data_IF_562408224966
#
_entry.id   IF_562408224966
#
_cell.length_a   1.000
_cell.length_b   1.000
_cell.length_c   1.000
_cell.angle_alpha   90.00
_cell.angle_beta   90.00
_cell.angle_gamma   90.00
#
_symmetry.space_group_name_H-M   'P 1'
#
loop_
_entity.id
_entity.type
_entity.pdbx_description
1 polymer ?
#
# COMPACT_ATOMS: atom_id res chain seq x y z
N UNK A 1 -23.04 3.77 5.00
CA UNK A 1 -21.75 2.95 4.96
C UNK A 1 -20.46 4.29 4.65
N UNK A 2 -20.96 5.93 5.17
CA UNK A 2 -20.05 6.70 5.44
C UNK A 2 -19.32 6.85 6.88
N UNK A 3 -19.51 5.85 7.63
CA UNK A 3 -18.58 5.91 9.12
C UNK A 3 -17.59 4.35 8.79
N UNK A 4 -17.86 3.23 7.70
CA UNK A 4 -16.92 2.69 7.31
C UNK A 4 -15.42 3.72 7.11
N UNK A 5 -15.95 4.29 5.93
CA UNK A 5 -14.75 5.31 5.21
C UNK A 5 -13.98 5.68 6.17
N UNK A 6 -15.00 6.35 7.07
CA UNK A 6 -13.80 7.49 8.43
C UNK A 6 -13.39 6.43 8.71
N UNK A 7 -13.85 5.65 9.76
CA UNK A 7 -12.54 4.55 10.60
C UNK A 7 -11.80 4.04 9.88
N UNK A 8 -11.74 3.50 8.72
CA UNK A 8 -10.74 2.97 7.58
C UNK A 8 -9.52 3.98 7.54
N UNK A 9 -9.91 5.03 7.08
CA UNK A 9 -8.98 5.90 6.98
C UNK A 9 -8.32 6.27 8.42
N UNK A 10 -9.47 6.31 9.41
CA UNK A 10 -8.97 7.06 10.77
C UNK A 10 -7.29 5.90 11.24
N UNK A 11 -8.07 4.52 11.23
CA UNK A 11 -7.02 3.46 11.65
C UNK A 11 -5.96 3.54 10.97
N UNK A 12 -6.23 3.60 9.88
CA UNK A 12 -5.30 3.20 8.62
C UNK A 12 -4.18 4.64 8.17
N UNK A 13 -4.34 5.81 7.69
CA UNK A 13 -3.93 7.22 7.35
C UNK A 13 -3.93 7.74 8.95
N UNK A 14 -4.07 7.38 10.03
CA UNK A 14 -4.46 8.17 10.73
C UNK A 14 -5.07 9.76 10.81
N UNK A 15 -5.46 9.83 9.37
CA UNK A 15 -6.54 11.16 9.28
C UNK A 15 -7.65 10.58 8.75
N UNK A 16 -8.67 11.40 8.93
CA UNK A 16 -9.79 11.58 7.89
C UNK A 16 -9.60 12.86 6.79
N UNK A 17 -9.80 12.23 5.18
CA UNK A 17 -10.00 13.36 3.97
C UNK A 17 -11.18 14.28 4.52
N UNK A 18 -10.73 15.63 4.06
CA UNK A 18 -12.20 16.61 4.50
C UNK A 18 -13.12 16.26 3.62
N UNK A 19 -12.48 15.31 2.28
CA UNK A 19 -13.53 15.11 1.34
C UNK A 19 -14.83 14.14 1.48
N UNK A 20 -13.80 12.95 2.62
CA UNK A 20 -15.09 12.02 3.27
C UNK A 20 -16.14 12.76 4.13
N UNK A 21 -15.66 14.08 4.92
CA UNK A 21 -16.53 14.73 5.41
C UNK A 21 -17.60 15.61 4.64
N UNK A 22 -17.23 15.99 3.18
CA UNK A 22 -17.95 16.19 2.41
C UNK A 22 -18.78 14.99 1.80
N UNK A 23 -18.56 14.32 1.48
CA UNK A 23 -19.41 12.87 1.03
C UNK A 23 -20.60 12.46 2.33
N UNK A 24 -19.70 12.25 3.14
CA UNK A 24 -20.88 12.09 4.44
C UNK A 24 -22.16 12.95 4.74
N UNK A 25 -22.22 14.57 4.67
CA UNK A 25 -22.58 15.55 4.60
C UNK A 25 -23.57 15.75 3.35
N UNK A 26 -23.38 15.55 2.07
CA UNK A 26 -23.71 15.34 1.35
C UNK A 26 -25.16 14.38 1.21
N UNK A 27 -24.51 13.17 1.18
CA UNK A 27 -25.15 12.14 1.23
C UNK A 27 -26.57 11.91 2.42
N UNK A 28 -26.31 12.51 3.56
CA UNK A 28 -26.88 11.92 4.31
C UNK A 28 -28.13 12.48 4.64
N UNK A 29 -28.30 13.50 4.30
CA UNK A 29 -29.87 14.22 3.83
C UNK A 29 -30.46 13.44 3.15
N UNK A 30 -30.33 12.88 1.90
CA UNK A 30 -30.74 11.95 0.98
C UNK A 30 -31.20 10.70 1.57
N UNK A 31 -30.42 9.68 2.35
CA UNK A 31 -30.58 8.72 3.01
C UNK A 31 -31.50 9.36 3.51
N UNK A 32 -31.90 10.16 4.54
CA UNK A 32 -32.69 10.61 5.64
C UNK A 32 -34.29 10.53 4.52
N UNK A 33 -34.13 11.03 3.45
CA UNK A 33 -35.08 11.35 2.52
C UNK A 33 -35.65 10.02 1.96
N UNK A 34 -34.59 9.39 1.41
CA UNK A 34 -35.30 8.17 1.02
C UNK A 34 -35.82 6.78 2.35
N UNK A 35 -35.69 7.38 3.68
CA UNK A 35 -36.06 6.27 4.22
C UNK A 35 -37.50 6.81 5.05
N UNK A 36 -38.00 7.94 5.21
CA UNK A 36 -38.76 8.43 5.13
C UNK A 36 -39.83 8.31 3.96
N UNK A 37 -39.29 8.67 2.85
CA UNK A 37 -40.43 8.10 1.35
C UNK A 37 -40.67 6.70 1.45
N UNK A 38 -39.58 5.80 1.90
CA UNK A 38 -40.32 4.27 2.00
C UNK A 38 -41.43 4.23 3.32
N UNK A 39 -41.04 4.90 4.34
CA UNK A 39 -42.09 5.00 5.24
C UNK A 39 -43.62 5.38 5.15
N UNK A 40 -43.44 6.44 4.40
CA UNK A 40 -44.28 7.08 3.45
C UNK A 40 -44.99 6.12 2.32
N UNK A 41 -44.18 5.33 2.31
CA UNK A 41 -45.25 4.40 1.10
C UNK A 41 -44.98 5.05 -0.44
N UNK A 42 -44.03 6.12 -0.36
CA UNK A 42 -43.35 6.76 -1.95
C UNK A 42 -42.36 6.21 -2.42
N UNK A 43 -42.72 5.37 -3.01
CA UNK A 43 -41.67 4.01 -3.53
C UNK A 43 -41.12 5.13 -4.92
N UNK A 44 -41.77 5.68 -5.41
CA UNK A 44 -40.98 6.70 -6.50
C UNK A 44 -39.70 7.67 -6.25
N UNK A 45 -40.26 8.08 -5.57
CA UNK A 45 -39.59 9.42 -4.35
C UNK A 45 -38.15 8.41 -3.64
N UNK A 46 -38.63 7.96 -3.01
CA UNK A 46 -37.17 6.59 -2.52
C UNK A 46 -36.40 6.05 -3.21
N UNK A 47 -36.75 5.79 -4.14
CA UNK A 47 -36.06 5.06 -5.27
C UNK A 47 -34.76 6.66 -5.93
N UNK A 48 -35.41 7.63 -6.56
CA UNK A 48 -34.78 8.66 -6.62
C UNK A 48 -33.94 9.43 -5.74
N UNK A 49 -34.23 9.06 -4.07
CA UNK A 49 -33.09 9.74 -3.20
C UNK A 49 -32.29 8.82 -2.64
N UNK A 50 -32.82 7.57 -2.85
CA UNK A 50 -31.46 6.31 -2.87
C UNK A 50 -30.27 6.27 -3.86
N UNK A 51 -31.01 6.35 -5.01
CA UNK A 51 -30.52 6.86 -6.20
C UNK A 51 -29.19 7.89 -6.16
N UNK A 52 -29.72 9.08 -6.11
CA UNK A 52 -28.47 10.35 -5.48
C UNK A 52 -27.60 10.63 -4.15
N UNK A 53 -28.02 9.41 -3.42
CA UNK A 53 -27.23 9.41 -2.69
C UNK A 53 -26.00 8.00 -2.94
N UNK A 54 -26.62 7.08 -3.78
CA UNK A 54 -25.93 5.76 -4.33
C UNK A 54 -24.51 6.57 -5.08
N UNK A 55 -25.01 7.69 -5.70
CA UNK A 55 -24.09 8.58 -6.31
C UNK A 55 -22.70 9.48 -5.85
N UNK A 56 -23.83 10.15 -4.99
CA UNK A 56 -22.93 11.07 -4.09
C UNK A 56 -21.85 10.19 -3.23
N UNK A 57 -22.60 9.40 -2.86
CA UNK A 57 -21.32 8.01 -2.26
C UNK A 57 -20.23 7.40 -3.45
N UNK A 58 -20.56 7.20 -3.88
CA UNK A 58 -19.95 6.36 -5.12
C UNK A 58 -19.03 7.40 -5.41
N UNK A 59 -19.20 8.66 -6.01
CA UNK A 59 -18.05 9.69 -6.62
C UNK A 59 -17.38 10.05 -5.27
N UNK A 60 -17.74 10.35 -4.10
CA UNK A 60 -16.79 10.86 -3.03
C UNK A 60 -16.00 9.84 -2.54
N UNK A 61 -16.59 8.48 -2.41
CA UNK A 61 -15.40 7.59 -1.94
C UNK A 61 -14.53 7.60 -2.85
N UNK A 62 -14.29 7.11 -4.47
CA UNK A 62 -13.36 6.80 -5.67
C UNK A 62 -12.98 8.06 -5.83
N UNK A 63 -13.22 9.36 -6.00
CA UNK A 63 -12.50 10.50 -6.28
C UNK A 63 -11.88 10.98 -5.44
N UNK A 64 -12.55 11.10 -3.90
CA UNK A 64 -12.22 11.97 -2.98
C UNK A 64 -11.25 10.74 -1.73
N UNK A 65 -12.24 9.87 -1.49
CA UNK A 65 -11.20 9.34 -0.05
C UNK A 65 -10.55 8.29 -0.72
N UNK A 66 -10.73 7.27 -1.69
CA UNK A 66 -9.65 6.16 -2.19
C UNK A 66 -8.36 6.38 -2.92
N UNK A 67 -7.98 7.67 -3.29
CA UNK A 67 -6.77 8.00 -4.03
C UNK A 67 -6.02 8.37 -2.79
N UNK A 68 -6.58 9.23 -1.63
CA UNK A 68 -5.42 9.42 -0.42
C UNK A 68 -5.38 8.39 0.38
N UNK A 69 -5.48 6.91 0.09
CA UNK A 69 -5.34 5.93 1.45
C UNK A 69 -3.96 5.56 0.76
N UNK A 70 -2.84 6.56 0.92
CA UNK A 70 -1.38 6.10 0.58
C UNK A 70 -0.58 5.22 1.48
N UNK A 71 -1.26 4.63 2.83
CA UNK A 71 -0.86 3.48 3.19
C UNK A 71 -0.93 2.59 2.90
N UNK A 72 -1.95 2.43 2.04
CA UNK A 72 -2.78 1.02 1.42
C UNK A 72 -2.13 1.09 0.17
N UNK A 73 -1.99 1.95 -0.56
CA UNK A 73 -1.15 1.72 -1.91
C UNK A 73 0.29 1.80 -1.75
N UNK A 74 0.74 0.34 -0.90
CA UNK A 74 2.01 0.39 -0.66
C UNK A 74 3.13 -0.41 -2.02
N UNK A 75 2.72 -0.84 -3.11
CA UNK A 75 3.19 -1.42 -4.30
C UNK A 75 3.45 -0.76 -5.43
N UNK A 76 2.66 0.47 -5.37
CA UNK A 76 2.92 1.94 -6.33
C UNK A 76 4.32 2.73 -5.79
N UNK A 77 4.11 3.07 -4.34
CA UNK A 77 5.28 3.86 -3.49
C UNK A 77 6.40 2.58 -3.77
N UNK A 78 6.50 1.61 -3.28
CA UNK A 78 7.50 0.52 -2.87
C UNK A 78 8.21 0.49 -4.47
N UNK A 79 7.48 0.33 -5.69
CA UNK A 79 8.11 0.35 -7.28
C UNK A 79 8.65 1.40 -7.07
N UNK A 80 7.93 3.00 -7.03
CA UNK A 80 8.55 4.30 -7.36
C UNK A 80 10.17 4.35 -6.28
N UNK A 81 10.34 4.05 -5.08
CA UNK A 81 11.23 3.59 -4.54
C UNK A 81 12.48 3.17 -5.09
N UNK A 82 11.91 1.81 -5.32
CA UNK A 82 12.79 0.89 -6.18
C UNK A 82 13.42 1.10 -7.59
N UNK A 83 12.38 1.83 -8.04
CA UNK A 83 13.17 2.18 -9.48
C UNK A 83 13.96 3.42 -9.78
N UNK A 84 13.93 4.17 -8.63
CA UNK A 84 15.04 5.45 -8.21
C UNK A 84 16.51 4.91 -7.92
N UNK A 85 16.94 3.74 -7.07
CA UNK A 85 17.60 3.34 -6.80
C UNK A 85 18.26 1.76 -7.61
N UNK A 86 17.79 1.26 -8.65
CA UNK A 86 18.27 0.51 -9.25
C UNK A 86 19.45 0.49 -10.07
N UNK A 87 20.81 -0.06 -9.14
CA UNK A 87 22.18 -0.06 -9.91
C UNK A 87 22.56 -0.46 -11.23
N UNK A 88 21.35 -1.46 -11.71
CA UNK A 88 21.51 -2.02 -13.24
C UNK A 88 20.35 -2.19 -13.96
N UNK A 89 20.13 -2.02 -15.06
CA UNK A 89 19.16 -2.14 -15.97
C UNK A 89 18.32 -3.83 -16.18
N UNK A 90 19.27 -4.60 -15.64
CA UNK A 90 18.82 -6.49 -15.26
C UNK A 90 19.11 -6.47 -14.01
N UNK A 91 19.12 -5.86 -12.98
CA UNK A 91 18.77 -5.42 -11.57
C UNK A 91 18.93 -7.09 -10.87
N UNK A 92 18.61 -7.60 -10.37
CA UNK A 92 18.31 -8.83 -9.36
C UNK A 92 17.67 -8.25 -8.26
N UNK A 93 16.35 -8.38 -8.28
CA UNK A 93 15.63 -7.62 -6.42
C UNK A 93 14.52 -8.82 -6.57
N UNK A 94 15.11 -8.92 -4.88
CA UNK A 94 14.35 -10.19 -4.13
C UNK A 94 13.93 -9.06 -2.88
N UNK A 95 12.23 -9.22 -3.08
CA UNK A 95 11.32 -9.12 -1.70
C UNK A 95 11.01 -10.25 -0.81
N UNK A 96 11.83 -9.67 0.73
CA UNK A 96 11.92 -10.94 1.34
C UNK A 96 10.36 -10.88 2.53
N UNK A 97 9.71 -9.61 1.96
CA UNK A 97 8.49 -8.87 3.06
C UNK A 97 7.17 -8.58 2.34
N UNK A 98 7.51 -8.33 0.85
CA UNK A 98 6.54 -8.33 0.35
C UNK A 98 6.10 -8.67 -0.99
N UNK A 99 4.87 -9.76 -0.65
CA UNK A 99 4.91 -10.49 -2.29
C UNK A 99 2.77 -10.31 -2.10
N UNK A 100 3.43 -9.37 -3.25
CA UNK A 100 1.65 -8.61 -3.52
C UNK A 100 1.31 -8.95 -4.99
N UNK A 101 0.49 -9.56 -5.42
CA UNK A 101 0.49 -10.08 -7.01
C UNK A 101 0.55 -8.51 -7.17
N UNK A 102 0.06 -7.24 -7.16
CA UNK A 102 0.10 -5.84 -7.95
C UNK A 102 1.67 -5.73 -7.99
N UNK A 103 2.40 -5.71 -6.83
CA UNK A 103 3.87 -5.81 -7.05
C UNK A 103 4.27 -6.42 -8.23
N UNK A 104 4.18 -7.43 -8.19
CA UNK A 104 4.81 -8.04 -8.97
C UNK A 104 4.45 -7.86 -10.93
N UNK A 105 3.51 -7.39 -11.18
CA UNK A 105 3.00 -6.74 -12.30
C UNK A 105 3.48 -5.01 -12.69
N UNK A 106 4.11 -4.28 -11.46
CA UNK A 106 4.20 -2.41 -11.49
C UNK A 106 6.15 -3.25 -11.22
N UNK A 107 6.39 -4.10 -11.18
CA UNK A 107 8.01 -4.42 -11.63
C UNK A 107 8.45 -5.67 -12.76
N UNK A 108 6.84 -5.68 -13.43
CA UNK A 108 7.20 -6.12 -14.75
C UNK A 108 7.61 -7.35 -14.55
N UNK A 109 7.67 -7.95 -13.53
CA UNK A 109 7.77 -9.51 -13.37
C UNK A 109 9.46 -9.60 -13.17
N UNK A 110 10.40 -8.37 -13.04
CA UNK A 110 11.58 -8.25 -12.56
C UNK A 110 11.70 -9.03 -11.49
N UNK A 111 10.94 -9.36 -10.25
CA UNK A 111 11.08 -9.64 -8.86
C UNK A 111 10.74 -11.22 -8.64
N UNK A 112 11.69 -11.45 -7.43
CA UNK A 112 11.62 -12.95 -6.70
C UNK A 112 11.29 -12.82 -5.34
N UNK A 113 10.31 -13.61 -4.67
CA UNK A 113 10.14 -13.40 -3.30
C UNK A 113 10.85 -14.80 -2.55
N UNK A 114 11.57 -14.23 -1.50
CA UNK A 114 11.98 -15.23 -0.83
C UNK A 114 12.33 -14.85 0.09
N UNK A 115 13.17 -15.62 1.40
CA UNK A 115 13.52 -15.04 2.94
C UNK A 115 14.56 -14.30 2.78
N UNK A 116 14.62 -13.39 4.01
CA UNK A 116 15.92 -12.21 4.22
C UNK A 116 17.09 -12.90 4.17
N UNK A 117 17.62 -14.50 4.54
CA UNK A 117 18.53 -14.81 4.50
C UNK A 117 18.91 -15.04 2.62
N UNK A 118 17.74 -14.98 2.09
CA UNK A 118 18.32 -15.54 0.59
C UNK A 118 18.51 -14.18 0.20
N UNK A 119 17.72 -13.35 0.40
CA UNK A 119 17.87 -11.67 -0.11
C UNK A 119 19.29 -11.65 0.15
N UNK A 120 20.00 -11.48 1.72
CA UNK A 120 21.28 -11.55 2.01
C UNK A 120 22.27 -12.50 0.86
N UNK A 121 21.86 -13.82 0.56
CA UNK A 121 22.95 -14.47 -0.07
C UNK A 121 23.12 -13.97 -1.63
N UNK A 122 21.94 -13.73 -2.14
CA UNK A 122 21.62 -12.64 -3.50
C UNK A 122 23.10 -11.73 -3.38
N UNK A 123 22.66 -10.71 -2.50
CA UNK A 123 23.43 -9.50 -2.44
C UNK A 123 25.36 -10.05 -2.07
N UNK A 124 25.30 -10.96 -1.59
CA UNK A 124 26.69 -11.90 -1.55
C UNK A 124 27.51 -11.72 -2.87
N UNK A 125 26.24 -12.67 -4.01
CA UNK A 125 26.69 -13.04 -5.53
C UNK A 125 26.77 -12.31 -6.36
N UNK A 126 25.61 -11.03 -6.49
CA UNK A 126 25.49 -10.30 -6.46
C UNK A 126 25.63 -8.56 -6.33
N UNK A 127 26.94 -8.16 -5.97
CA UNK A 127 27.27 -7.05 -5.15
C UNK A 127 26.97 -5.87 -6.18
N UNK A 128 27.04 -6.13 -6.98
CA UNK A 128 27.10 -4.39 -7.98
C UNK A 128 25.32 -4.53 -8.32
N UNK A 129 24.81 -5.31 -9.07
CA UNK A 129 23.62 -5.43 -9.43
C UNK A 129 22.04 -5.60 -8.05
N UNK A 130 22.64 -6.22 -7.46
CA UNK A 130 21.93 -6.61 -6.67
C UNK A 130 21.11 -5.77 -5.33
N UNK A 131 19.41 -5.88 -5.21
CA UNK A 131 18.75 -5.35 -4.54
C UNK A 131 17.88 -5.99 -3.33
N UNK A 132 18.02 -6.04 -2.20
CA UNK A 132 17.15 -6.96 -1.20
C UNK A 132 15.97 -6.02 -0.59
N UNK A 133 14.99 -6.37 -0.64
CA UNK A 133 13.62 -5.45 0.25
C UNK A 133 13.52 -6.30 1.40
N UNK A 134 13.78 -5.44 2.35
CA UNK A 134 13.40 -6.46 3.51
C UNK A 134 12.72 -5.31 4.82
N UNK A 135 11.95 -6.35 5.34
CA UNK A 135 11.22 -5.05 6.60
C UNK A 135 11.65 -5.97 7.25
N UNK A 136 11.73 -4.34 8.55
CA UNK A 136 12.42 -4.31 10.08
C UNK A 136 12.43 -5.07 10.63
N UNK A 137 11.69 -5.93 10.70
CA UNK A 137 11.44 -7.50 11.56
C UNK A 137 12.67 -8.53 11.15
N UNK A 138 13.08 -8.11 9.82
CA UNK A 138 13.75 -9.16 8.98
C UNK A 138 15.39 -9.00 9.18
N UNK A 139 15.12 -7.50 9.27
CA UNK A 139 16.59 -6.82 9.16
C UNK A 139 17.42 -7.70 10.22
N UNK A 140 17.39 -8.45 11.25
CA UNK A 140 18.25 -8.55 12.13
C UNK A 140 19.04 -10.12 11.21
N UNK A 141 17.92 -10.86 10.72
CA UNK A 141 18.45 -12.07 10.21
C UNK A 141 19.03 -11.82 9.05
N UNK A 142 18.87 -10.80 7.64
CA UNK A 142 19.25 -10.26 6.84
C UNK A 142 20.93 -9.56 7.57
N UNK A 143 21.21 -9.09 8.17
CA UNK A 143 22.20 -8.59 8.92
C UNK A 143 23.09 -9.45 9.25
N UNK A 144 22.84 -10.58 9.84
CA UNK A 144 23.23 -11.76 10.64
C UNK A 144 23.99 -12.89 9.03
N UNK A 145 23.45 -13.14 8.55
CA UNK A 145 24.02 -13.43 7.24
C UNK A 145 24.80 -12.63 6.46
N UNK A 146 25.05 -11.42 6.09
CA UNK A 146 26.03 -10.50 5.59
C UNK A 146 27.20 -10.51 6.66
N UNK A 147 26.95 -10.29 7.81
CA UNK A 147 28.38 -10.12 8.86
C UNK A 147 29.14 -11.37 8.48
N UNK A 148 28.73 -12.32 7.81
CA UNK A 148 29.74 -13.54 7.75
C UNK A 148 30.53 -13.27 6.48
N UNK A 149 30.64 -12.29 5.94
CA UNK A 149 31.49 -11.54 4.57
C UNK A 149 31.57 -10.69 4.60
N UNK A 150 31.80 -9.71 5.85
CA UNK A 150 32.38 -8.59 5.25
C UNK A 150 32.13 -7.89 4.28
N UNK A 151 30.39 -8.02 4.02
CA UNK A 151 30.25 -7.16 3.18
C UNK A 151 28.82 -5.95 4.38
N UNK A 152 29.40 -4.88 3.52
CA UNK A 152 28.65 -3.55 4.04
C UNK A 152 27.30 -3.39 3.38
N UNK A 153 25.92 -3.01 3.90
CA UNK A 153 25.16 -2.89 3.10
C UNK A 153 25.04 -1.31 3.43
N UNK A 154 24.31 -1.04 1.86
CA UNK A 154 23.83 0.85 2.39
C UNK A 154 22.20 0.57 2.20
N UNK A 155 21.30 1.43 2.88
CA UNK A 155 19.46 1.20 2.92
C UNK A 155 19.28 2.49 2.14
N UNK A 156 19.21 2.54 0.66
CA UNK A 156 18.69 3.67 -0.30
C UNK A 156 17.63 4.11 -0.14
N UNK A 157 16.30 3.71 1.08
CA UNK A 157 15.20 4.24 1.44
C UNK A 157 14.69 3.13 1.85
N UNK A 158 13.32 3.68 2.25
CA UNK A 158 12.75 2.88 3.34
C UNK A 158 11.21 3.26 3.24
N UNK A 159 10.07 2.23 2.68
CA UNK A 159 8.66 2.45 2.36
C UNK A 159 8.02 2.08 3.52
N UNK A 160 7.05 2.44 4.20
CA UNK A 160 6.29 2.11 5.50
C UNK A 160 4.57 1.82 4.13
N UNK A 161 4.15 0.99 5.12
CA UNK A 161 2.38 1.02 4.54
C UNK A 161 1.64 -0.35 4.93
N UNK A 162 0.40 -0.45 4.65
CA UNK A 162 -0.26 -1.33 5.03
C UNK A 162 -0.75 -2.57 4.26
N UNK A 163 -0.02 -3.73 4.08
CA UNK A 163 -0.50 -4.78 2.95
C UNK A 163 -1.75 -5.49 3.61
N UNK A 164 -2.45 -4.98 3.06
CA UNK A 164 -3.73 -5.50 2.62
C UNK A 164 -3.95 -7.03 2.12
N UNK A 165 -3.49 -7.56 1.85
CA UNK A 165 -3.26 -8.97 1.17
C UNK A 165 -3.12 -9.77 2.06
N UNK A 166 -2.71 -9.35 3.59
CA UNK A 166 -2.32 -10.29 4.59
C UNK A 166 -2.43 -9.47 5.96
N UNK A 167 -3.10 -8.29 5.68
CA UNK A 167 -3.69 -7.60 7.01
C UNK A 167 -2.38 -6.91 7.86
N UNK A 168 -0.79 -6.78 7.17
CA UNK A 168 0.38 -6.65 8.12
C UNK A 168 0.67 -5.44 7.57
N UNK A 169 1.12 -4.28 9.01
CA UNK A 169 2.19 -3.29 8.96
C UNK A 169 3.09 -3.78 8.44
N UNK A 170 3.61 -3.38 7.28
CA UNK A 170 5.33 -3.61 6.58
C UNK A 170 6.01 -2.03 6.65
N UNK A 171 7.61 -2.42 7.50
CA UNK A 171 8.31 -1.10 7.23
C UNK A 171 9.41 -1.55 6.32
N UNK A 172 9.78 -1.38 5.09
CA UNK A 172 10.65 -1.91 4.27
C UNK A 172 11.61 -1.24 3.80
N UNK A 173 12.90 -1.71 4.19
CA UNK A 173 14.44 -0.81 3.50
C UNK A 173 14.53 -1.61 2.20
N UNK A 174 15.20 -0.66 1.19
CA UNK A 174 15.79 -1.11 0.14
C UNK A 174 17.27 -0.92 0.39
N UNK A 175 17.66 -2.04 0.13
CA UNK A 175 19.46 -2.71 0.42
C UNK A 175 20.09 -2.71 -0.68
N UNK A 176 21.17 -2.43 -1.17
CA UNK A 176 22.62 -2.62 -1.72
C UNK A 176 24.07 -2.84 -1.06
N UNK A 177 24.51 -3.56 -1.97
CA UNK A 177 25.88 -3.43 -1.57
C UNK A 177 26.65 -1.93 -1.82
N UNK A 178 27.33 -1.66 -0.39
CA UNK A 178 27.89 -0.25 -0.41
C UNK A 178 29.31 -0.45 -0.75
N UNK A 179 30.18 -1.18 -0.57
CA UNK A 179 31.21 -1.47 -1.27
C UNK A 179 31.78 -2.63 -2.33
N UNK A 180 31.34 -1.79 -3.11
CA UNK A 180 31.49 -3.13 -4.97
C UNK A 180 32.65 -3.47 -5.02
#
# INVERSE_FOLDING_TARGET
MSLAGIVISKVIEGSVPAEAWLTAIGSFPLLILAARAVIAVRMRQAVFYAMGSAVLIYVGLFLGVIPHLHQIWLSPRLTVAVNQHLPCSDSEIISSSFSEPSFVFLMHGKIKFDTAKNAALMLKTNRSCGLALVDRRNEKVFNEELSSTSIKTIEYGRVSGFNYSTGKWLDIGIYGVLNR
#
